data_IF_596372908576
#
_entry.id   IF_596372908576
#
_cell.length_a   1.000
_cell.length_b   1.000
_cell.length_c   1.000
_cell.angle_alpha   90.00
_cell.angle_beta   90.00
_cell.angle_gamma   90.00
#
_symmetry.space_group_name_H-M   'P 1'
#
loop_
_entity.id
_entity.type
_entity.pdbx_description
1 polymer ?
#
# COMPACT_ATOMS: atom_id res chain seq x y z
N UNK A 1 24.63 17.25 -0.72
CA UNK A 1 25.66 17.99 -1.58
C UNK A 1 25.54 19.78 -1.33
N UNK A 2 24.97 20.32 -1.28
CA UNK A 2 24.25 21.88 -1.11
C UNK A 2 25.62 21.98 0.15
N UNK A 3 24.73 21.33 1.37
CA UNK A 3 25.61 21.03 2.85
C UNK A 3 26.90 21.06 2.70
N UNK A 4 27.63 20.71 1.40
CA UNK A 4 29.25 20.20 1.25
C UNK A 4 29.88 21.83 0.76
N UNK A 5 29.03 22.72 0.08
CA UNK A 5 29.24 24.04 -0.11
C UNK A 5 29.01 25.02 0.43
N UNK A 6 28.61 24.94 1.29
CA UNK A 6 28.21 25.49 2.81
C UNK A 6 29.41 25.50 3.82
N UNK A 7 29.88 23.95 3.94
CA UNK A 7 31.13 23.57 4.70
C UNK A 7 32.69 24.41 4.06
N UNK A 8 32.46 24.00 3.00
CA UNK A 8 33.88 25.00 2.01
C UNK A 8 33.54 26.54 2.24
N UNK A 9 32.77 27.28 2.83
CA UNK A 9 33.16 28.56 3.03
C UNK A 9 32.38 29.11 1.78
N UNK A 10 31.69 28.54 1.08
CA UNK A 10 30.79 29.40 -0.05
C UNK A 10 29.69 29.94 0.28
N UNK A 11 29.44 30.87 -0.42
CA UNK A 11 28.17 31.74 -0.19
C UNK A 11 26.70 30.85 -1.10
N UNK A 12 26.17 30.09 -0.54
CA UNK A 12 25.24 29.74 -1.60
C UNK A 12 23.38 30.33 -1.23
N UNK A 13 22.90 30.50 -2.16
CA UNK A 13 21.91 31.18 -2.49
C UNK A 13 21.08 30.33 -3.20
N UNK A 14 19.76 30.32 -2.44
CA UNK A 14 18.84 29.13 -3.31
C UNK A 14 17.30 30.17 -3.44
N UNK A 15 17.29 29.92 -4.89
CA UNK A 15 15.86 30.42 -5.05
C UNK A 15 14.96 29.45 -4.89
N UNK A 16 13.62 29.31 -4.78
CA UNK A 16 12.67 28.49 -4.42
C UNK A 16 12.01 29.22 -5.19
N UNK A 17 10.72 28.28 -6.14
CA UNK A 17 9.63 28.64 -7.01
C UNK A 17 8.17 27.39 -6.48
N UNK A 18 7.64 27.46 -5.47
CA UNK A 18 7.13 26.88 -5.32
C UNK A 18 5.15 26.71 -5.48
N UNK A 19 4.46 26.16 -6.46
CA UNK A 19 3.14 26.41 -6.34
C UNK A 19 2.10 25.66 -6.42
N UNK A 20 1.19 25.29 -5.48
CA UNK A 20 0.17 24.51 -5.75
C UNK A 20 -1.34 25.26 -5.35
N UNK A 21 -2.31 24.28 -5.64
CA UNK A 21 -3.16 24.47 -5.56
C UNK A 21 -4.63 23.18 -4.93
N UNK A 22 -5.43 23.82 -3.97
CA UNK A 22 -6.11 23.08 -3.84
C UNK A 22 -7.39 22.28 -4.83
N UNK A 23 -7.75 21.46 -4.66
CA UNK A 23 -8.89 20.79 -6.04
C UNK A 23 -9.89 20.48 -5.06
N UNK A 24 -10.91 20.25 -5.74
CA UNK A 24 -12.61 19.64 -5.16
C UNK A 24 -12.33 18.38 -4.34
N UNK A 25 -12.89 17.72 -3.26
CA UNK A 25 -12.74 16.96 -2.92
C UNK A 25 -13.37 15.41 -3.92
N UNK A 26 -12.57 14.78 -4.03
CA UNK A 26 -12.89 13.57 -4.85
C UNK A 26 -12.91 12.23 -3.75
N UNK A 27 -14.09 11.51 -4.22
CA UNK A 27 -14.29 10.18 -3.21
C UNK A 27 -13.03 9.27 -4.02
N UNK A 28 -12.86 8.15 -2.77
CA UNK A 28 -11.97 7.28 -2.84
C UNK A 28 -12.64 5.82 -2.68
N UNK A 29 -12.06 4.70 -3.12
CA UNK A 29 -12.91 3.49 -2.98
C UNK A 29 -11.96 2.91 -2.20
N UNK A 30 -12.31 2.32 -1.29
CA UNK A 30 -11.69 0.63 -0.77
C UNK A 30 -12.12 -0.87 -1.60
N UNK A 31 -11.56 -1.59 -1.62
CA UNK A 31 -11.77 -2.94 -2.43
C UNK A 31 -11.88 -3.85 -1.23
N UNK A 32 -12.63 -4.96 -1.00
CA UNK A 32 -12.78 -5.51 0.33
C UNK A 32 -13.05 -7.09 -0.43
N UNK A 33 -12.53 -8.21 -0.09
CA UNK A 33 -12.64 -9.23 -0.30
C UNK A 33 -12.51 -10.08 1.06
N UNK A 34 -13.37 -10.89 1.18
CA UNK A 34 -13.71 -11.69 2.68
C UNK A 34 -13.81 -13.40 2.42
N UNK A 35 -13.12 -13.85 3.38
CA UNK A 35 -13.48 -15.48 2.94
C UNK A 35 -13.96 -15.77 4.86
N UNK A 36 -15.06 -16.07 4.27
CA UNK A 36 -16.03 -16.68 5.89
C UNK A 36 -15.16 -17.88 6.52
N UNK A 37 -14.70 -17.13 7.63
CA UNK A 37 -14.58 -18.02 8.81
C UNK A 37 -15.60 -19.13 9.22
N UNK A 38 -15.03 -20.60 8.92
CA UNK A 38 -15.85 -22.06 9.22
C UNK A 38 -16.59 -22.08 10.90
N UNK A 39 -15.76 -21.42 11.55
CA UNK A 39 -15.54 -22.10 13.26
C UNK A 39 -16.05 -21.00 13.74
N UNK A 40 -15.75 -19.84 13.43
CA UNK A 40 -15.80 -18.53 13.97
C UNK A 40 -15.82 -17.18 13.03
N UNK A 41 -17.16 -17.02 12.53
CA UNK A 41 -17.24 -16.22 10.94
C UNK A 41 -17.07 -14.87 11.71
N UNK A 42 -17.45 -14.53 12.99
CA UNK A 42 -17.36 -12.99 13.53
C UNK A 42 -16.45 -12.63 14.27
N UNK A 43 -15.50 -13.79 14.21
CA UNK A 43 -13.70 -12.99 14.06
C UNK A 43 -13.14 -12.65 13.16
N UNK A 44 -12.78 -11.67 13.10
CA UNK A 44 -12.03 -10.76 11.60
C UNK A 44 -10.62 -11.13 11.92
N UNK A 45 -9.76 -11.41 10.64
CA UNK A 45 -8.19 -11.13 10.72
C UNK A 45 -8.20 -10.11 9.23
N UNK A 46 -7.68 -9.15 9.43
CA UNK A 46 -7.67 -8.11 8.31
C UNK A 46 -6.36 -8.48 7.51
N UNK A 47 -6.02 -8.12 6.80
CA UNK A 47 -4.90 -8.41 5.76
C UNK A 47 -4.77 -7.18 4.55
N UNK A 48 -4.12 -5.83 4.63
CA UNK A 48 -4.57 -4.60 3.78
C UNK A 48 -3.27 -4.44 3.42
N UNK A 49 -3.46 -3.01 2.26
CA UNK A 49 -2.54 -2.46 1.28
C UNK A 49 -3.50 -1.57 0.97
N UNK A 50 -3.20 0.06 0.57
CA UNK A 50 -3.18 0.75 0.06
C UNK A 50 -3.14 0.86 -1.94
N UNK A 51 -3.86 1.56 -2.43
CA UNK A 51 -3.99 1.10 -4.22
C UNK A 51 -4.01 2.80 -4.83
N UNK A 52 -4.22 3.88 -3.18
CA UNK A 52 -3.55 5.25 -4.38
C UNK A 52 -1.62 5.39 -3.68
N UNK A 53 -0.90 6.54 -4.98
CA UNK A 53 0.42 6.89 -4.83
C UNK A 53 0.39 8.05 -4.99
N UNK A 54 1.56 8.25 -4.68
CA UNK A 54 1.72 9.93 -5.31
C UNK A 54 1.75 9.89 -6.99
N UNK A 55 1.91 11.11 -7.59
CA UNK A 55 1.59 11.22 -8.84
C UNK A 55 3.07 11.44 -9.37
N UNK A 56 3.73 12.05 -8.87
CA UNK A 56 5.40 12.13 -9.44
C UNK A 56 6.01 10.64 -9.11
N UNK A 57 5.77 9.59 -8.83
CA UNK A 57 6.08 8.43 -8.67
C UNK A 57 6.04 7.08 -9.28
N UNK A 58 5.91 5.70 -9.51
CA UNK A 58 5.11 4.46 -9.79
C UNK A 58 4.20 3.73 -8.74
N UNK A 59 4.53 4.28 -7.28
CA UNK A 59 3.81 3.73 -6.31
C UNK A 59 4.54 2.45 -5.98
N UNK A 60 5.31 1.88 -6.84
CA UNK A 60 5.63 0.44 -6.66
C UNK A 60 5.85 -0.26 -5.93
N UNK A 61 6.75 0.38 -4.74
CA UNK A 61 6.98 -0.14 -3.33
C UNK A 61 5.89 0.48 -1.76
N UNK A 62 5.12 1.48 -2.51
CA UNK A 62 4.41 2.38 -1.67
C UNK A 62 2.89 2.67 -2.55
N UNK A 63 2.27 1.97 -2.46
CA UNK A 63 2.20 0.50 -1.74
C UNK A 63 2.13 -0.98 -2.81
N UNK A 64 2.49 -0.39 -4.30
CA UNK A 64 1.67 -1.52 -4.86
C UNK A 64 2.60 -2.75 -4.82
N UNK A 65 3.68 -2.88 -3.78
CA UNK A 65 4.73 -3.86 -3.10
C UNK A 65 3.25 -4.97 -1.85
N UNK A 66 2.61 -3.99 -0.98
CA UNK A 66 1.73 -4.42 -0.43
C UNK A 66 0.43 -4.76 -1.41
N UNK A 67 0.07 -4.22 -2.11
CA UNK A 67 -1.31 -4.92 -2.62
C UNK A 67 -0.83 -6.35 -3.59
N UNK A 68 0.59 -6.80 -3.76
CA UNK A 68 0.89 -7.44 -4.60
C UNK A 68 1.48 -8.56 -3.53
N UNK A 69 1.41 -7.86 -2.31
CA UNK A 69 1.45 -9.27 -1.25
C UNK A 69 0.41 -9.51 -0.59
N UNK A 70 -0.36 -8.63 -0.18
CA UNK A 70 -1.91 -9.01 0.01
C UNK A 70 -2.79 -10.23 -0.75
N UNK A 71 -2.55 -9.65 -2.44
CA UNK A 71 -2.86 -10.65 -3.44
C UNK A 71 -2.36 -12.24 -3.30
N UNK A 72 -1.01 -12.16 -3.20
CA UNK A 72 -0.39 -13.13 -2.80
C UNK A 72 -0.54 -13.97 -2.09
N UNK A 73 -1.11 -13.79 -0.93
CA UNK A 73 -1.34 -14.07 -0.10
C UNK A 73 -2.82 -14.74 0.13
N UNK A 74 -3.91 -13.82 -0.46
CA UNK A 74 -4.88 -15.14 -1.02
C UNK A 74 -5.09 -15.85 -1.68
N UNK A 75 -4.38 -16.17 -2.90
CA UNK A 75 -3.69 -16.94 -4.27
C UNK A 75 -3.35 -18.18 -3.11
N UNK A 76 -2.37 -17.85 -2.07
CA UNK A 76 -1.83 -19.03 -1.20
C UNK A 76 -2.62 -19.82 -0.83
N UNK A 77 -4.22 -18.99 -0.12
CA UNK A 77 -4.97 -19.47 1.05
C UNK A 77 -6.00 -20.20 -0.32
N UNK A 78 -6.05 -20.12 -1.27
CA UNK A 78 -6.57 -20.68 -2.36
C UNK A 78 -6.37 -21.85 -3.08
N UNK A 79 -5.05 -21.81 -3.09
CA UNK A 79 -4.22 -22.97 -3.74
C UNK A 79 -4.53 -24.09 -2.52
N UNK A 80 -4.21 -23.57 -1.25
CA UNK A 80 -4.07 -24.50 -0.20
C UNK A 80 -5.05 -24.94 0.33
N UNK A 81 -6.45 -24.80 -0.37
CA UNK A 81 -8.03 -25.37 -0.64
C UNK A 81 -8.51 -26.50 -1.41
N UNK A 82 -7.78 -25.97 -2.74
CA UNK A 82 -7.79 -26.94 -3.78
C UNK A 82 -6.59 -27.77 -3.65
N UNK A 83 -5.43 -28.02 -2.66
CA UNK A 83 -4.49 -29.14 -2.67
C UNK A 83 -5.51 -30.08 -1.48
N UNK A 84 -6.07 -29.34 -0.27
CA UNK A 84 -6.47 -29.87 0.87
C UNK A 84 -7.74 -29.93 0.89
N UNK A 85 -8.59 -30.55 0.55
CA UNK A 85 -9.81 -30.42 0.51
C UNK A 85 -10.71 -30.04 2.23
N UNK A 86 -9.83 -30.59 3.01
CA UNK A 86 -10.03 -30.46 4.38
C UNK A 86 -9.73 -28.97 5.01
N UNK A 87 -9.03 -28.49 4.39
CA UNK A 87 -8.75 -26.70 4.73
C UNK A 87 -9.59 -25.61 4.50
N UNK A 88 -9.88 -25.32 5.73
CA UNK A 88 -10.89 -24.08 5.81
C UNK A 88 -10.42 -23.33 6.84
N UNK A 89 -10.17 -22.01 6.85
CA UNK A 89 -9.64 -21.10 7.72
C UNK A 89 -11.23 -21.00 8.44
N UNK A 90 -10.48 -21.24 9.70
CA UNK A 90 -11.51 -21.25 11.07
C UNK A 90 -12.28 -20.04 11.73
N UNK A 91 -11.23 -18.84 11.10
CA UNK A 91 -11.84 -16.97 11.55
C UNK A 91 -11.43 -16.57 10.20
#
# INVERSE_FOLDING_TARGET
>A
MISRWVDRGRRVVVRLNITSRQRDRVSGRNVVFEIPGSVLPDQIVIISAHIDSWDVGQGAIDDGGGVAAVRSAMIAIQQLAEINPVFKPKR
#
